data_IF_183107469946
#
_entry.id   IF_183107469946
#
_cell.length_a   1.000
_cell.length_b   1.000
_cell.length_c   1.000
_cell.angle_alpha   90.00
_cell.angle_beta   90.00
_cell.angle_gamma   90.00
#
_symmetry.space_group_name_H-M   'P 1'
#
loop_
_entity.id
_entity.type
_entity.pdbx_description
1 polymer ?
#
# COMPACT_ATOMS: atom_id res chain seq x y z
N UNK A 1 -11.85 -20.02 -6.29
CA UNK A 1 -10.27 -19.72 -6.28
C UNK A 1 -9.35 -18.70 -6.45
N UNK A 2 -8.61 -18.34 -5.71
CA UNK A 2 -7.36 -17.43 -6.30
C UNK A 2 -6.76 -18.22 -7.52
N UNK A 3 -6.63 -17.15 -8.69
CA UNK A 3 -5.60 -17.29 -9.82
C UNK A 3 -6.49 -18.52 -10.84
N UNK A 4 -7.64 -18.49 -10.30
CA UNK A 4 -8.49 -19.29 -11.66
C UNK A 4 -9.04 -18.93 -13.22
N UNK A 5 -8.48 -17.59 -13.37
CA UNK A 5 -8.04 -16.77 -14.70
C UNK A 5 -7.33 -16.43 -14.66
N UNK A 6 -6.02 -16.43 -15.62
CA UNK A 6 -4.77 -15.60 -15.78
C UNK A 6 -4.98 -14.81 -16.99
N UNK A 7 -4.91 -13.85 -17.30
CA UNK A 7 -4.52 -13.00 -18.39
C UNK A 7 -3.37 -12.39 -18.46
N UNK A 8 -2.34 -12.73 -19.28
CA UNK A 8 -1.22 -11.89 -19.82
C UNK A 8 -0.82 -11.12 -20.96
N UNK A 9 -1.11 -9.44 -20.55
CA UNK A 9 -0.84 -8.77 -21.88
C UNK A 9 0.20 -8.25 -22.57
N UNK A 10 0.74 -8.23 -23.38
CA UNK A 10 1.82 -7.49 -24.00
C UNK A 10 1.65 -5.95 -24.30
N UNK A 11 2.36 -5.15 -24.25
CA UNK A 11 2.37 -3.44 -24.76
C UNK A 11 1.71 -2.77 -24.03
N UNK A 12 1.05 -1.48 -24.61
CA UNK A 12 0.48 -0.23 -23.60
C UNK A 12 -0.75 -0.67 -23.62
N UNK A 13 -1.25 -0.63 -22.05
CA UNK A 13 -2.71 -0.50 -21.76
C UNK A 13 -3.51 1.18 -21.93
N UNK A 14 -4.48 1.02 -22.51
CA UNK A 14 -5.44 2.11 -22.19
C UNK A 14 -5.73 2.57 -20.69
N UNK A 15 -6.77 3.58 -20.36
CA UNK A 15 -7.44 4.03 -19.21
C UNK A 15 -8.05 3.07 -18.96
N UNK A 16 -7.99 2.57 -17.38
CA UNK A 16 -9.15 1.82 -16.17
C UNK A 16 -8.51 0.56 -16.45
N UNK A 17 -7.05 -0.40 -17.32
CA UNK A 17 -6.54 -1.50 -17.17
C UNK A 17 -7.00 -1.94 -15.98
N UNK A 18 -7.63 -3.20 -16.01
CA UNK A 18 -8.04 -4.10 -14.71
C UNK A 18 -8.98 -3.30 -13.50
N UNK A 19 -9.88 -2.56 -14.53
CA UNK A 19 -11.17 -2.06 -13.59
C UNK A 19 -11.86 -3.69 -13.07
N UNK A 20 -12.48 -2.83 -11.41
CA UNK A 20 -13.71 -4.02 -11.06
C UNK A 20 -13.20 -5.46 -11.19
N UNK A 21 -11.81 -5.79 -11.15
CA UNK A 21 -11.27 -7.14 -11.21
C UNK A 21 -12.15 -7.82 -9.72
N UNK A 22 -12.61 -9.02 -10.53
CA UNK A 22 -13.25 -9.55 -9.03
C UNK A 22 -11.81 -10.79 -8.49
N UNK A 23 -12.23 -11.50 -7.13
CA UNK A 23 -11.48 -12.29 -6.37
C UNK A 23 -11.15 -13.76 -8.26
N UNK A 24 -10.32 -14.10 -7.67
CA UNK A 24 -9.69 -15.55 -8.81
C UNK A 24 -9.23 -14.98 -10.07
N UNK A 25 -9.25 -13.89 -10.75
CA UNK A 25 -8.98 -13.43 -12.00
C UNK A 25 -7.38 -12.52 -11.56
N UNK A 26 -6.49 -13.02 -12.45
CA UNK A 26 -5.11 -12.58 -12.66
C UNK A 26 -4.79 -11.81 -13.51
N UNK A 27 -4.73 -10.51 -13.96
CA UNK A 27 -4.24 -9.92 -15.14
C UNK A 27 -2.61 -9.53 -14.90
N UNK A 28 -1.46 -9.78 -15.66
CA UNK A 28 -0.51 -9.52 -15.82
C UNK A 28 -0.04 -8.64 -17.19
N UNK A 29 0.71 -7.19 -16.84
CA UNK A 29 0.83 -6.58 -18.46
C UNK A 29 2.73 -6.42 -18.25
N UNK A 30 2.83 -6.49 -18.96
CA UNK A 30 4.30 -6.58 -19.59
C UNK A 30 4.71 -5.48 -20.72
N UNK A 31 4.85 -4.35 -20.45
CA UNK A 31 4.15 -2.66 -20.35
C UNK A 31 4.28 -1.94 -19.31
N UNK A 32 3.75 -0.76 -20.08
CA UNK A 32 2.78 0.20 -19.10
C UNK A 32 1.49 0.70 -19.39
N UNK A 33 0.71 1.40 -18.42
CA UNK A 33 -0.68 1.93 -18.84
C UNK A 33 -0.90 3.01 -18.51
N UNK A 34 -1.53 3.35 -18.79
CA UNK A 34 -2.09 4.90 -18.49
C UNK A 34 -3.17 5.13 -17.06
N UNK A 35 -3.98 6.06 -16.78
CA UNK A 35 -4.34 6.25 -15.65
C UNK A 35 -5.80 5.20 -15.38
N UNK A 36 -6.08 5.33 -13.97
CA UNK A 36 -7.15 4.56 -13.59
C UNK A 36 -6.63 2.81 -13.97
N UNK A 37 -5.20 2.93 -13.51
CA UNK A 37 -5.19 1.67 -13.71
C UNK A 37 -5.81 0.85 -12.56
N UNK A 38 -6.44 -0.22 -12.27
CA UNK A 38 -6.82 -1.19 -11.19
C UNK A 38 -7.97 -0.02 -10.43
N UNK A 39 -8.54 0.28 -11.26
CA UNK A 39 -10.14 1.10 -10.83
C UNK A 39 -10.84 0.56 -10.10
N UNK A 40 -10.81 0.59 -8.77
CA UNK A 40 -12.27 0.00 -8.10
C UNK A 40 -12.15 -1.81 -7.95
N UNK A 41 -10.34 -2.04 -7.76
CA UNK A 41 -10.03 -3.41 -7.98
C UNK A 41 -10.83 -4.13 -6.50
N UNK A 42 -11.40 -5.35 -6.99
CA UNK A 42 -12.56 -6.01 -5.86
C UNK A 42 -12.09 -7.32 -5.90
N UNK A 43 -10.62 -7.69 -5.06
CA UNK A 43 -10.55 -9.51 -5.12
C UNK A 43 -9.08 -9.79 -6.12
N UNK A 44 -9.35 -8.73 -7.55
CA UNK A 44 -8.62 -9.62 -7.68
C UNK A 44 -6.76 -9.38 -7.85
N UNK A 45 -6.30 -10.07 -9.01
CA UNK A 45 -4.72 -9.73 -8.56
C UNK A 45 -4.50 -9.21 -9.98
N UNK A 46 -3.37 -7.83 -9.79
CA UNK A 46 -2.85 -6.88 -10.82
C UNK A 46 -1.44 -7.06 -11.08
N UNK A 47 -0.34 -7.11 -11.60
CA UNK A 47 0.52 -7.17 -12.06
C UNK A 47 1.05 -6.18 -13.39
N UNK A 48 1.95 -5.49 -12.99
CA UNK A 48 2.77 -5.01 -14.35
C UNK A 48 4.42 -4.48 -14.30
N UNK A 49 4.57 -4.71 -15.36
CA UNK A 49 6.52 -5.19 -15.10
C UNK A 49 6.62 -4.26 -16.50
N UNK A 50 8.11 -3.78 -17.12
CA UNK A 50 8.66 -3.07 -18.29
C UNK A 50 8.67 -4.59 -18.90
N UNK A 51 8.83 -4.19 -20.47
CA UNK A 51 9.30 -5.31 -21.41
C UNK A 51 10.65 -5.43 -21.14
N UNK A 52 11.13 -7.49 -21.28
CA UNK A 52 12.53 -7.63 -21.26
C UNK A 52 13.05 -6.79 -21.80
N UNK A 53 14.38 -6.58 -21.52
CA UNK A 53 15.28 -5.97 -21.98
C UNK A 53 15.00 -3.91 -22.22
N UNK A 54 14.07 -3.68 -21.47
CA UNK A 54 14.00 -2.81 -21.41
C UNK A 54 15.37 -2.03 -20.20
N UNK A 55 15.85 -0.70 -20.69
CA UNK A 55 17.50 -0.63 -20.34
C UNK A 55 17.53 0.35 -19.21
N UNK A 56 15.96 1.27 -18.85
CA UNK A 56 15.71 2.32 -17.39
C UNK A 56 15.55 1.45 -16.23
N UNK A 57 15.76 2.52 -15.64
CA UNK A 57 15.78 2.17 -14.07
C UNK A 57 14.34 2.46 -14.11
N UNK A 58 13.98 1.22 -13.78
CA UNK A 58 12.07 1.15 -13.37
C UNK A 58 11.58 1.99 -12.08
N UNK A 59 12.50 1.91 -11.30
CA UNK A 59 11.91 2.48 -9.87
C UNK A 59 11.72 4.27 -10.37
N UNK A 60 12.50 4.73 -11.29
CA UNK A 60 12.72 6.12 -12.19
C UNK A 60 11.62 6.47 -13.22
N UNK A 61 10.71 5.51 -13.50
CA UNK A 61 10.22 5.74 -15.00
C UNK A 61 8.71 5.63 -14.45
N UNK A 62 7.70 6.31 -14.92
CA UNK A 62 6.35 6.16 -15.00
C UNK A 62 5.97 4.68 -15.53
N UNK A 63 5.39 3.57 -15.03
CA UNK A 63 5.15 2.47 -15.99
C UNK A 63 3.04 2.61 -15.81
N UNK A 64 2.68 3.02 -14.69
CA UNK A 64 1.33 3.10 -14.50
C UNK A 64 1.02 4.76 -14.41
N UNK A 65 0.28 5.27 -14.98
CA UNK A 65 -0.37 6.87 -14.79
C UNK A 65 -1.07 7.08 -13.61
N UNK A 66 -2.08 7.88 -13.37
CA UNK A 66 -2.47 8.79 -12.26
C UNK A 66 -3.76 7.75 -12.03
N UNK A 67 -4.08 8.38 -10.80
CA UNK A 67 -5.25 7.47 -10.05
C UNK A 67 -5.62 6.29 -10.29
N UNK A 68 -4.57 5.53 -9.93
CA UNK A 68 -4.09 4.06 -10.16
C UNK A 68 -5.30 3.73 -8.63
N UNK A 69 -5.70 2.28 -8.67
CA UNK A 69 -6.63 1.81 -7.61
C UNK A 69 -7.30 2.50 -7.11
N UNK A 70 -7.67 3.77 -7.81
CA UNK A 70 -9.02 4.32 -7.37
C UNK A 70 -10.36 3.35 -6.34
N UNK A 71 -10.58 3.88 -5.07
CA UNK A 71 -11.39 3.17 -4.45
C UNK A 71 -11.39 1.89 -4.45
N UNK A 72 -10.16 1.12 -4.43
CA UNK A 72 -10.06 -0.66 -4.59
C UNK A 72 -10.69 -0.87 -3.02
N UNK A 73 -11.12 -2.32 -3.22
CA UNK A 73 -12.10 -2.81 -1.84
C UNK A 73 -11.20 -3.91 -1.24
N UNK A 74 -10.34 -4.52 -2.02
CA UNK A 74 -9.97 -5.87 -1.53
C UNK A 74 -8.88 -6.09 -3.18
N UNK A 75 -8.02 -6.84 -2.72
CA UNK A 75 -6.92 -7.34 -4.12
C UNK A 75 -5.56 -7.25 -3.74
N UNK A 76 -4.92 -7.44 -4.51
CA UNK A 76 -3.36 -7.21 -4.25
C UNK A 76 -3.04 -6.49 -5.66
N UNK A 77 -1.69 -6.03 -5.81
CA UNK A 77 -0.93 -5.29 -7.06
C UNK A 77 0.25 -5.28 -6.41
N UNK A 78 1.09 -5.50 -8.11
CA UNK A 78 2.36 -5.73 -7.64
C UNK A 78 2.99 -4.39 -9.18
N UNK A 79 3.21 -3.58 -8.30
CA UNK A 79 4.00 -2.85 -9.54
C UNK A 79 5.47 -2.45 -9.84
N UNK A 80 5.94 -3.19 -11.30
CA UNK A 80 7.49 -2.89 -11.18
C UNK A 80 7.68 -1.36 -12.26
N UNK A 81 7.73 -0.37 -11.26
CA UNK A 81 8.17 0.96 -11.75
C UNK A 81 7.61 2.03 -10.74
N UNK A 82 7.17 3.13 -11.52
CA UNK A 82 7.01 4.43 -10.73
C UNK A 82 5.29 4.33 -10.91
N UNK A 83 4.40 4.85 -10.29
CA UNK A 83 3.22 5.42 -10.22
C UNK A 83 3.03 6.90 -10.15
N UNK A 84 2.08 7.17 -11.09
CA UNK A 84 1.88 8.67 -11.32
C UNK A 84 1.26 9.20 -10.09
N UNK A 85 0.34 10.36 -10.19
CA UNK A 85 -0.35 10.93 -9.29
C UNK A 85 -1.38 10.26 -8.23
N UNK A 86 -1.94 10.24 -7.23
CA UNK A 86 -2.51 9.91 -6.35
C UNK A 86 -3.05 8.45 -6.23
N UNK A 87 -1.82 7.62 -6.42
CA UNK A 87 -1.54 6.11 -6.27
C UNK A 87 -2.89 5.63 -4.86
N UNK A 88 -3.20 4.71 -5.37
CA UNK A 88 -4.53 4.37 -4.57
C UNK A 88 -5.09 5.39 -3.47
N UNK A 89 -5.31 6.36 -3.69
CA UNK A 89 -6.47 7.06 -3.63
C UNK A 89 -7.73 6.78 -3.15
N UNK A 90 -8.22 6.80 -1.75
CA UNK A 90 -9.42 6.02 -1.15
C UNK A 90 -9.59 4.71 -1.35
N UNK A 91 -8.02 4.05 -1.17
CA UNK A 91 -8.19 2.64 -1.05
C UNK A 91 -8.98 2.25 0.12
N UNK A 92 -9.60 1.18 0.40
CA UNK A 92 -10.45 0.82 1.35
C UNK A 92 -9.95 -0.84 1.50
N UNK A 93 -9.23 -1.48 0.47
CA UNK A 93 -8.74 -2.78 1.30
C UNK A 93 -7.91 -3.67 0.05
N UNK A 94 -7.18 -2.83 -1.18
CA UNK A 94 -5.92 -3.05 -1.78
C UNK A 94 -5.05 -3.17 -0.68
N UNK A 95 -4.20 -4.40 -0.95
CA UNK A 95 -2.68 -4.59 -0.60
C UNK A 95 -1.89 -4.53 -2.15
N UNK A 96 -0.94 -2.98 -2.04
CA UNK A 96 -0.15 -2.83 -3.33
C UNK A 96 1.16 -3.15 -2.76
N UNK A 97 2.13 -3.14 -3.58
CA UNK A 97 3.39 -2.90 -3.68
C UNK A 97 4.08 -2.24 -5.24
N UNK A 98 4.89 -1.03 -4.62
CA UNK A 98 4.93 0.16 -6.01
C UNK A 98 6.60 0.50 -5.56
N UNK A 99 7.11 0.47 -6.51
CA UNK A 99 8.62 0.67 -6.31
C UNK A 99 8.92 2.36 -6.22
N UNK A 100 7.85 3.05 -7.05
CA UNK A 100 7.96 5.02 -6.91
C UNK A 100 6.54 5.01 -6.81
N UNK A 101 6.03 6.05 -5.95
CA UNK A 101 4.96 6.98 -6.95
C UNK A 101 4.92 8.46 -6.92
N UNK A 102 3.96 9.28 -7.30
CA UNK A 102 4.33 10.56 -7.46
C UNK A 102 3.39 11.36 -6.14
N UNK A 103 3.24 12.65 -6.64
CA UNK A 103 2.29 13.23 -5.55
C UNK A 103 0.88 12.74 -5.12
N UNK A 104 0.57 13.26 -3.77
CA UNK A 104 -0.78 12.85 -3.25
C UNK A 104 -0.73 11.36 -3.37
N UNK A 105 0.13 10.73 -3.28
CA UNK A 105 -0.08 8.77 -2.97
C UNK A 105 -0.98 8.80 -1.15
N UNK A 106 -1.60 7.73 -1.34
CA UNK A 106 -2.55 6.88 -0.34
C UNK A 106 -3.32 8.24 -0.09
N UNK A 107 -3.99 9.29 -0.79
CA UNK A 107 -4.90 10.68 -0.85
C UNK A 107 -6.10 9.38 0.02
N UNK A 108 -6.63 9.88 0.68
CA UNK A 108 -8.25 9.42 1.09
C UNK A 108 -8.38 7.78 1.45
N UNK A 109 -7.08 7.66 1.81
CA UNK A 109 -7.26 5.36 1.72
C UNK A 109 -7.75 5.72 3.49
N UNK A 110 -8.64 4.68 3.50
CA UNK A 110 -9.46 4.27 5.05
C UNK A 110 -9.15 2.69 5.01
N UNK A 111 -8.30 2.02 3.96
CA UNK A 111 -8.18 0.60 4.50
C UNK A 111 -7.13 0.12 3.80
N UNK A 112 -6.62 -1.26 4.15
CA UNK A 112 -5.69 -1.80 2.96
C UNK A 112 -4.41 -1.54 3.53
N UNK A 113 -3.34 -1.79 2.75
CA UNK A 113 -1.81 -1.93 3.03
C UNK A 113 -0.62 -1.37 1.88
N UNK A 114 -0.44 -0.35 1.77
CA UNK A 114 0.68 -0.32 0.69
C UNK A 114 2.08 0.11 0.58
N UNK A 115 2.87 -0.65 -0.04
CA UNK A 115 4.54 -0.77 0.78
C UNK A 115 4.83 -0.05 -0.96
N UNK A 116 5.82 1.23 -0.58
CA UNK A 116 6.76 2.06 -1.49
C UNK A 116 7.96 1.83 -1.39
N UNK A 117 8.75 0.84 -2.50
CA UNK A 117 9.70 0.18 -2.32
C UNK A 117 10.89 1.39 -2.31
N UNK A 118 10.57 3.11 -2.48
CA UNK A 118 11.80 4.08 -3.11
C UNK A 118 10.82 5.39 -3.06
N UNK A 119 11.33 6.36 -3.75
CA UNK A 119 10.54 7.60 -3.86
C UNK A 119 8.86 7.54 -3.50
N UNK A 120 8.57 8.74 -2.94
CA UNK A 120 7.08 9.10 -2.95
C UNK A 120 7.19 10.72 -3.26
N UNK A 121 6.33 11.08 -3.87
CA UNK A 121 5.85 12.81 -4.38
C UNK A 121 5.37 13.52 -3.08
N UNK A 122 4.99 14.67 -2.82
CA UNK A 122 4.64 15.51 -1.78
C UNK A 122 3.08 15.41 -1.42
N UNK A 123 2.84 15.67 -0.36
CA UNK A 123 1.03 15.78 0.06
C UNK A 123 0.72 13.80 0.65
N UNK A 124 1.80 13.09 0.36
CA UNK A 124 1.32 11.78 0.83
C UNK A 124 0.85 12.04 2.04
N UNK A 125 -0.10 10.57 2.25
CA UNK A 125 -1.17 10.16 2.91
C UNK A 125 -2.33 11.30 3.85
N UNK A 126 -2.40 12.60 2.69
CA UNK A 126 -3.34 13.60 3.04
C UNK A 126 -4.81 13.33 2.62
N UNK A 127 -5.49 13.43 4.21
CA UNK A 127 -6.73 12.64 4.46
C UNK A 127 -6.75 11.34 4.77
N UNK A 128 -5.60 10.39 5.49
CA UNK A 128 -5.90 9.13 5.16
C UNK A 128 -6.07 9.05 6.62
N UNK A 129 -7.13 8.17 6.50
CA UNK A 129 -7.76 7.56 7.79
C UNK A 129 -7.73 6.33 8.32
N UNK A 130 -7.75 5.48 7.31
CA UNK A 130 -7.01 3.80 7.81
C UNK A 130 -6.35 2.86 6.74
N UNK A 131 -6.63 2.30 7.10
CA UNK A 131 -5.19 1.60 6.86
C UNK A 131 -3.60 1.90 7.32
N UNK A 132 -2.39 0.86 6.45
CA UNK A 132 -1.40 1.11 6.52
C UNK A 132 -0.47 1.43 5.55
N UNK A 133 0.57 1.89 5.26
CA UNK A 133 1.18 2.60 4.28
C UNK A 133 2.84 2.49 4.77
N UNK A 134 3.88 2.09 4.30
CA UNK A 134 5.40 1.26 4.54
C UNK A 134 6.08 2.09 3.06
N UNK A 135 6.89 3.08 3.30
CA UNK A 135 7.85 3.99 2.72
C UNK A 135 9.47 3.59 3.17
N UNK A 136 10.35 3.16 1.87
CA UNK A 136 11.38 2.73 2.46
C UNK A 136 12.25 4.34 2.32
N UNK A 137 12.47 4.77 3.10
CA UNK A 137 12.81 6.19 3.42
C UNK A 137 14.63 5.96 3.73
N UNK A 138 15.29 5.96 2.62
CA UNK A 138 16.98 5.33 2.36
C UNK A 138 17.15 7.04 3.02
N UNK A 139 16.93 8.14 2.02
CA UNK A 139 17.53 9.51 2.25
C UNK A 139 17.55 10.09 3.83
N UNK A 140 15.96 9.36 4.14
CA UNK A 140 15.64 10.09 5.55
C UNK A 140 14.95 11.89 5.50
N UNK A 141 14.57 11.68 4.48
CA UNK A 141 13.23 13.15 4.23
C UNK A 141 12.07 12.98 3.49
N UNK A 142 11.64 11.94 3.72
CA UNK A 142 10.34 11.39 4.02
C UNK A 142 8.69 12.50 4.42
N UNK A 143 9.80 12.60 5.70
CA UNK A 143 8.85 13.36 6.53
C UNK A 143 8.46 14.97 6.50
N UNK A 144 9.19 15.28 5.13
CA UNK A 144 9.07 16.35 4.77
C UNK A 144 8.02 16.68 3.40
N UNK A 145 8.10 15.52 2.95
CA UNK A 145 6.83 14.95 1.76
C UNK A 145 5.76 14.68 2.04
N UNK A 146 5.55 13.80 3.60
CA UNK A 146 4.05 13.52 3.84
C UNK A 146 3.31 14.39 4.79
N UNK A 147 1.67 14.47 4.44
CA UNK A 147 0.97 15.05 5.22
C UNK A 147 1.12 14.99 6.45
N UNK A 148 0.84 15.36 7.38
CA UNK A 148 0.96 14.72 8.85
C UNK A 148 -0.61 15.22 9.86
N UNK A 149 -1.29 15.55 9.09
CA UNK A 149 -2.48 16.14 9.98
C UNK A 149 -3.17 15.15 10.78
N UNK A 150 -3.49 14.37 9.96
CA UNK A 150 -4.45 13.02 10.61
C UNK A 150 -3.25 11.62 11.01
N UNK A 151 -2.19 11.57 10.12
CA UNK A 151 -1.07 10.54 10.28
C UNK A 151 -0.08 10.68 11.47
N UNK A 152 0.28 9.65 11.59
CA UNK A 152 1.86 9.31 12.42
C UNK A 152 2.68 8.82 11.57
N UNK A 153 3.97 9.40 11.81
CA UNK A 153 5.39 8.65 10.97
C UNK A 153 6.24 8.25 12.27
N UNK A 154 5.80 6.28 12.19
CA UNK A 154 6.80 5.69 13.09
C UNK A 154 7.80 4.83 12.59
N UNK A 155 8.93 4.06 12.63
CA UNK A 155 9.60 3.35 12.62
C UNK A 155 9.11 1.41 12.49
N UNK A 156 8.94 1.09 11.69
CA UNK A 156 8.89 -0.55 11.79
C UNK A 156 9.77 -1.22 12.55
N UNK A 157 8.84 -1.47 13.53
CA UNK A 157 9.73 -1.98 15.13
C UNK A 157 9.42 -3.03 14.86
N UNK A 158 7.65 -3.63 14.99
CA UNK A 158 6.63 -4.54 15.00
C UNK A 158 7.17 -5.90 14.45
N UNK A 159 7.41 -7.13 14.75
CA UNK A 159 7.75 -8.05 14.26
C UNK A 159 6.93 -8.59 13.46
N UNK A 160 5.73 -8.94 13.69
CA UNK A 160 4.32 -9.56 12.70
C UNK A 160 4.42 -8.76 11.86
N UNK A 161 4.36 -6.70 11.38
CA UNK A 161 4.41 -6.01 10.98
C UNK A 161 5.55 -6.50 10.03
N UNK A 162 6.49 -6.77 10.71
CA UNK A 162 7.66 -6.94 9.38
C UNK A 162 7.76 -7.72 8.55
N UNK A 163 7.37 -9.46 9.17
CA UNK A 163 6.92 -10.50 8.73
C UNK A 163 6.10 -9.95 7.33
N UNK A 164 5.20 -9.21 7.56
CA UNK A 164 4.25 -8.94 6.68
C UNK A 164 4.52 -7.82 5.47
N UNK A 165 4.98 -6.87 5.81
CA UNK A 165 6.06 -6.20 4.98
C UNK A 165 7.23 -7.06 3.98
N UNK A 166 7.97 -8.00 4.54
CA UNK A 166 8.53 -8.84 4.02
C UNK A 166 8.19 -9.83 3.07
N UNK A 167 6.68 -10.38 2.97
CA UNK A 167 5.75 -11.23 2.19
C UNK A 167 5.25 -10.48 1.70
N UNK A 168 5.04 -9.37 1.92
CA UNK A 168 4.43 -8.35 0.98
C UNK A 168 5.74 -7.96 -0.69
N UNK A 169 6.68 -7.62 -0.29
CA UNK A 169 7.73 -7.50 -0.93
C UNK A 169 8.21 -8.62 -1.67
N UNK A 170 8.64 -9.78 -0.93
CA UNK A 170 8.77 -11.12 -1.33
C UNK A 170 7.69 -11.53 -2.31
N UNK A 171 6.16 -11.54 -2.66
CA UNK A 171 5.54 -11.60 -3.27
C UNK A 171 5.74 -10.56 -4.58
N UNK A 172 6.09 -9.35 -4.34
CA UNK A 172 6.01 -8.49 -5.55
C UNK A 172 7.49 -9.02 -6.40
N UNK A 173 8.13 -9.20 -5.64
CA UNK A 173 9.42 -10.53 -6.20
C UNK A 173 9.49 -11.11 -7.44
N UNK A 174 8.63 -12.09 -6.56
CA UNK A 174 8.06 -13.60 -7.19
C UNK A 174 6.83 -13.49 -8.56
N UNK A 175 6.48 -11.89 -8.48
CA UNK A 175 5.36 -12.14 -9.84
C UNK A 175 6.20 -10.50 -10.22
N UNK A 176 7.06 -10.11 -10.26
CA UNK A 176 7.45 -8.84 -11.21
C UNK A 176 8.95 -9.00 -11.19
N UNK A 177 10.01 -10.11 -10.90
CA UNK A 177 11.43 -10.30 -10.80
C UNK A 177 12.08 -9.27 -10.69
N UNK A 178 11.36 -7.92 -9.90
CA UNK A 178 12.34 -6.87 -9.19
C UNK A 178 13.30 -7.34 -9.03
N UNK A 179 14.38 -6.80 -9.31
CA UNK A 179 15.41 -6.32 -8.85
C UNK A 179 15.82 -5.41 -7.30
N UNK A 180 15.00 -4.37 -7.51
CA UNK A 180 14.72 -3.56 -6.61
C UNK A 180 14.52 -4.24 -5.60
N UNK A 181 13.30 -4.89 -5.33
CA UNK A 181 12.85 -5.82 -4.28
C UNK A 181 13.79 -7.20 -3.83
N UNK A 182 14.06 -8.07 -4.91
CA UNK A 182 15.19 -8.73 -4.42
C UNK A 182 16.62 -8.14 -3.59
N UNK A 183 17.01 -6.80 -4.23
CA UNK A 183 18.32 -6.31 -3.41
C UNK A 183 17.84 -6.30 -1.79
N UNK A 184 16.22 -5.71 -1.91
CA UNK A 184 16.19 -5.42 -0.18
C UNK A 184 15.84 -6.81 0.85
N UNK A 185 15.15 -7.72 -0.51
CA UNK A 185 15.16 -8.82 0.89
C UNK A 185 16.68 -9.45 1.13
N UNK A 186 17.35 -9.22 0.04
CA UNK A 186 19.12 -9.90 0.29
C UNK A 186 19.28 -9.14 1.74
N UNK A 187 19.05 -7.89 1.67
CA UNK A 187 19.58 -6.74 2.80
C UNK A 187 18.51 -6.52 4.15
N UNK A 188 17.45 -7.26 3.91
CA UNK A 188 16.50 -7.14 4.97
C UNK A 188 16.98 -6.28 6.29
N UNK A 189 17.87 -6.80 6.98
CA UNK A 189 18.33 -7.02 8.29
C UNK A 189 18.62 -5.47 7.91
N UNK A 190 19.61 -5.16 7.45
CA UNK A 190 20.40 -3.80 7.35
C UNK A 190 18.54 -2.73 6.71
N UNK A 191 18.34 -3.03 6.35
CA UNK A 191 17.08 -1.81 5.34
C UNK A 191 15.80 -1.93 6.04
N UNK A 192 15.82 -2.87 6.87
CA UNK A 192 14.06 -2.84 7.44
C UNK A 192 13.87 -1.64 8.58
N UNK A 193 14.93 -1.42 9.48
CA UNK A 193 14.63 -0.04 9.87
C UNK A 193 14.72 1.27 9.40
N UNK A 194 14.77 1.54 8.25
CA UNK A 194 14.54 2.75 6.82
C UNK A 194 13.52 2.61 6.81
N UNK A 195 12.15 1.69 6.88
CA UNK A 195 11.00 1.74 6.46
C UNK A 195 10.02 2.48 7.07
N UNK A 196 9.54 4.02 6.54
CA UNK A 196 8.58 4.51 7.42
C UNK A 196 7.27 3.90 7.63
N UNK A 197 6.28 3.52 8.69
CA UNK A 197 5.24 3.17 8.55
C UNK A 197 4.65 4.40 8.53
N UNK A 198 3.88 4.74 8.00
CA UNK A 198 2.44 5.72 7.65
C UNK A 198 1.30 5.25 8.21
N UNK A 199 0.54 5.65 9.39
CA UNK A 199 -0.62 5.26 9.89
C UNK A 199 -1.53 6.28 10.37
N UNK A 200 -2.88 6.42 10.17
CA UNK A 200 -3.82 7.07 10.72
C UNK A 200 -3.74 7.36 12.31
N UNK A 201 -3.76 8.32 13.13
CA UNK A 201 -4.04 8.20 14.25
C UNK A 201 -4.83 7.61 15.10
N UNK A 202 -6.05 7.83 14.42
CA UNK A 202 -7.07 7.82 15.05
C UNK A 202 -7.21 5.63 14.88
N UNK A 203 -7.09 5.79 13.93
CA UNK A 203 -6.92 3.88 13.55
C UNK A 203 -6.20 3.44 14.25
N UNK A 204 -4.20 3.85 14.55
CA UNK A 204 -3.86 3.58 15.48
C UNK A 204 -4.34 2.86 16.76
N UNK A 205 -5.32 4.50 17.85
CA UNK A 205 -5.55 3.94 19.21
C UNK A 205 -6.90 3.28 18.80
N UNK A 206 -7.29 3.14 17.83
CA UNK A 206 -8.51 1.79 17.70
C UNK A 206 -8.03 0.50 17.40
N UNK A 207 -6.59 0.01 17.08
CA UNK A 207 -5.95 -0.85 17.08
C UNK A 207 -5.19 -1.18 18.45
N UNK A 208 -4.92 -0.03 19.27
CA UNK A 208 -4.12 -0.18 20.49
C UNK A 208 -5.23 -0.37 21.69
N UNK A 209 -6.17 -0.07 21.45
CA UNK A 209 -7.55 -0.33 22.45
C UNK A 209 -8.10 -1.98 21.85
N UNK A 210 -8.08 -2.46 20.50
CA UNK A 210 -8.44 -4.05 19.99
C UNK A 210 -7.41 -4.75 20.83
N UNK A 211 -6.33 -4.64 21.02
CA UNK A 211 -4.96 -5.44 21.36
C UNK A 211 -4.92 -5.41 22.75
N UNK A 212 -5.34 -4.32 23.32
CA UNK A 212 -5.70 -4.43 25.30
C UNK A 212 -6.88 -5.26 25.09
N UNK A 213 -8.20 -5.09 24.65
CA UNK A 213 -9.45 -6.04 24.52
C UNK A 213 -8.92 -7.53 23.95
N UNK A 214 -8.31 -7.71 23.17
CA UNK A 214 -7.78 -8.76 23.09
C UNK A 214 -7.12 -9.56 24.34
N UNK A 215 -5.93 -9.27 25.18
CA UNK A 215 -4.80 -9.25 25.77
C UNK A 215 -5.56 -9.49 26.97
N UNK A 216 -7.08 -8.72 27.64
CA UNK A 216 -8.18 -9.54 28.18
C UNK A 216 -8.59 -10.67 28.12
N UNK A 217 -8.42 -11.21 26.86
CA UNK A 217 -9.00 -12.95 26.64
C UNK A 217 -10.68 -12.40 26.15
N UNK A 218 -11.16 -11.09 25.24
CA UNK A 218 -12.28 -10.55 24.86
C UNK A 218 -11.67 -10.94 23.12
N UNK A 219 -12.68 -12.17 22.89
CA UNK A 219 -12.52 -12.36 21.09
C UNK A 219 -13.97 -11.63 20.02
N UNK A 220 -13.84 -11.86 19.27
CA UNK A 220 -14.62 -11.35 18.62
C UNK A 220 -15.75 -9.90 17.99
N UNK A 221 -16.89 -10.24 18.54
CA UNK A 221 -17.90 -9.04 18.77
C UNK A 221 -17.63 -8.03 19.72
N UNK A 222 -17.33 -8.79 21.15
CA UNK A 222 -17.09 -8.05 22.26
C UNK A 222 -15.40 -7.99 22.57
N UNK A 223 -14.89 -7.93 21.91
CA UNK A 223 -13.86 -7.45 21.84
C UNK A 223 -13.29 -5.70 21.27
N UNK A 224 -14.66 -5.94 20.04
CA UNK A 224 -14.49 -5.31 18.80
C UNK A 224 -15.40 -3.90 19.80
N UNK A 225 -16.51 -4.05 20.43
CA UNK A 225 -17.25 -3.12 21.24
C UNK A 225 -17.02 -2.53 22.20
N UNK A 226 -15.79 -3.26 23.07
CA UNK A 226 -15.13 -3.13 24.25
C UNK A 226 -14.03 -2.10 23.85
N UNK A 227 -13.38 -2.40 22.89
CA UNK A 227 -12.28 -1.25 22.17
C UNK A 227 -13.10 -0.01 21.76
N UNK A 228 -14.43 -0.06 20.97
CA UNK A 228 -15.15 1.23 20.69
C UNK A 228 -15.60 1.78 21.74
N UNK A 229 -15.99 1.48 22.68
CA UNK A 229 -16.33 2.33 23.89
C UNK A 229 -14.69 2.65 24.18
N UNK A 230 -13.70 2.53 24.56
CA UNK A 230 -12.48 2.93 25.56
C UNK A 230 -12.47 4.00 24.20
N UNK A 231 -12.13 3.55 23.09
CA UNK A 231 -11.67 4.43 22.11
C UNK A 231 -12.51 5.64 21.86
N UNK A 232 -14.25 5.70 22.16
CA UNK A 232 -15.04 6.63 22.44
C UNK A 232 -14.86 7.80 23.73
N UNK A 233 -14.33 7.08 24.60
CA UNK A 233 -14.05 7.77 25.59
C UNK A 233 -12.92 8.56 26.00
N UNK A 234 -11.85 8.45 25.14
CA UNK A 234 -10.67 9.30 25.30
C UNK A 234 -10.84 10.68 24.75
N UNK A 235 -10.68 11.07 25.38
CA UNK A 235 -10.68 12.99 25.35
C UNK A 235 -9.62 13.79 24.82
N UNK A 236 -9.02 12.88 23.96
CA UNK A 236 -8.44 13.48 22.48
C UNK A 236 -9.20 13.53 21.25
N UNK A 237 -10.11 12.86 21.42
CA UNK A 237 -11.45 13.34 20.60
C UNK A 237 -12.41 14.36 20.77
N UNK A 238 -12.46 14.70 22.44
CA UNK A 238 -13.30 15.49 22.60
C UNK A 238 -12.87 17.03 22.70
N UNK A 239 -11.40 17.36 22.20
CA UNK A 239 -10.87 18.47 21.83
C UNK A 239 -10.83 18.82 20.86
N UNK A 240 -11.36 18.11 19.87
CA UNK A 240 -10.98 18.10 18.08
C UNK A 240 -12.88 19.39 17.23
N UNK A 241 -13.09 19.88 18.37
CA UNK A 241 -13.77 20.73 17.00
C UNK A 241 -13.81 22.22 17.59
#
# INVERSE_FOLDING_TARGET
>A
PDDTIRLKFIGSAGQSFGAFVPRGITLELEGDANDYFGKGLSGGKIVVCPPPGSTFVPEKNIIIGNVAFYGATSGEAYIRGMAGERFCVRNSGLHAVVESVGDHGCEYMTGGRVVVLDSTGRNFAAGMSGGVAYVLDLPGDFATRCNKDMVSLETLSDPEEKAEVYRMIKRHFEHTDSHRAESILELWEGIVGKFVKVIPKDYKRMLECLNRAKDAGLTGDEAVMRAFQENAQDLARVGGN
#
